data_IF_322273477982
#
_entry.id   IF_322273477982
#
_cell.length_a   1.000
_cell.length_b   1.000
_cell.length_c   1.000
_cell.angle_alpha   90.00
_cell.angle_beta   90.00
_cell.angle_gamma   90.00
#
_symmetry.space_group_name_H-M   'P 1'
#
loop_
_entity.id
_entity.type
_entity.pdbx_description
1 polymer ?
#
# COMPACT_ATOMS: atom_id res chain seq x y z
N UNK A 1 1.52 -19.37 9.70
CA UNK A 1 2.87 -18.33 9.46
C UNK A 1 2.34 -17.02 8.95
N UNK A 2 2.10 -15.95 9.64
CA UNK A 2 1.60 -14.58 9.35
C UNK A 2 3.38 -14.42 8.53
N UNK A 3 3.23 -13.40 7.24
CA UNK A 3 4.10 -13.15 6.53
C UNK A 3 4.30 -12.25 7.38
N UNK A 4 5.70 -11.61 7.73
CA UNK A 4 6.49 -10.95 7.98
C UNK A 4 6.59 -9.64 7.29
N UNK A 5 5.76 -9.73 6.26
CA UNK A 5 6.34 -8.34 5.26
C UNK A 5 4.86 -7.69 4.96
N UNK A 6 5.21 -6.33 4.22
CA UNK A 6 4.20 -5.64 3.53
C UNK A 6 4.36 -5.69 2.18
N UNK A 7 3.28 -6.79 1.64
CA UNK A 7 2.94 -6.50 -0.03
C UNK A 7 2.53 -5.07 -0.77
N UNK A 8 3.56 -5.21 -1.63
CA UNK A 8 3.79 -3.71 -2.43
C UNK A 8 3.25 -4.62 -3.81
N UNK A 9 1.45 -3.90 -4.50
CA UNK A 9 1.67 -4.45 -5.71
C UNK A 9 0.62 -3.06 -6.87
N UNK A 10 0.85 -3.45 -7.95
CA UNK A 10 0.06 -2.90 -9.21
C UNK A 10 -1.48 -3.13 -9.09
N UNK A 11 -1.80 -4.38 -8.39
CA UNK A 11 -3.23 -4.70 -8.88
C UNK A 11 -4.02 -4.00 -8.07
N UNK A 12 -4.78 -3.62 -8.66
CA UNK A 12 -6.39 -2.87 -8.42
C UNK A 12 -6.98 -3.66 -7.31
N UNK A 13 -7.01 -4.69 -7.85
CA UNK A 13 -8.19 -6.04 -6.46
C UNK A 13 -7.76 -5.93 -5.17
N UNK A 14 -6.42 -5.85 -4.58
CA UNK A 14 -5.66 -5.64 -3.60
C UNK A 14 -6.66 -4.52 -2.68
N UNK A 15 -7.11 -3.35 -3.68
CA UNK A 15 -7.49 -2.17 -2.89
C UNK A 15 -9.13 -2.76 -2.07
N UNK A 16 -9.55 -3.21 -2.25
CA UNK A 16 -10.56 -4.49 -1.70
C UNK A 16 -10.58 -5.11 -0.52
N UNK A 17 -10.84 -4.75 0.51
CA UNK A 17 -10.56 -5.05 2.15
C UNK A 17 -11.63 -7.01 1.54
N UNK A 18 -12.77 -6.68 1.57
CA UNK A 18 -13.47 -7.93 1.35
C UNK A 18 -13.11 -9.37 0.63
N UNK A 19 -12.28 -9.08 -1.00
CA UNK A 19 -11.35 -10.11 -1.13
C UNK A 19 -10.14 -10.16 -0.57
N UNK A 20 -9.22 -8.88 0.09
CA UNK A 20 -7.96 -9.15 0.33
C UNK A 20 -7.76 -8.29 1.70
N UNK A 21 -8.36 -8.94 2.46
CA UNK A 21 -8.46 -8.53 4.29
C UNK A 21 -7.10 -7.83 4.94
N UNK A 22 -6.73 -6.54 5.09
CA UNK A 22 -5.36 -6.36 5.55
C UNK A 22 -4.89 -7.17 6.96
N UNK A 23 -5.44 -8.00 7.35
CA UNK A 23 -5.52 -8.36 8.99
C UNK A 23 -4.71 -9.94 8.70
N UNK A 24 -4.60 -10.27 7.16
CA UNK A 24 -4.41 -11.90 6.68
C UNK A 24 -2.75 -11.59 6.75
N UNK A 25 -2.33 -9.97 6.37
CA UNK A 25 -0.54 -9.75 6.10
C UNK A 25 -0.32 -8.72 7.07
N UNK A 26 0.85 -8.51 6.97
CA UNK A 26 1.21 -7.46 7.94
C UNK A 26 0.80 -6.16 7.19
N UNK A 27 0.64 -5.77 5.75
CA UNK A 27 0.12 -4.56 5.43
C UNK A 27 0.11 -4.43 3.77
N UNK A 28 -0.61 -4.11 2.97
CA UNK A 28 -0.70 -3.97 1.74
C UNK A 28 -0.74 -2.60 1.44
N UNK A 29 -0.05 -2.26 0.23
CA UNK A 29 0.06 -1.29 -0.28
C UNK A 29 0.36 -1.26 -2.15
N UNK A 30 -0.65 -0.37 -2.37
CA UNK A 30 -1.44 -0.63 -3.63
C UNK A 30 -1.50 1.06 -4.18
N UNK A 31 -0.36 0.33 -5.75
CA UNK A 31 0.65 1.42 -6.46
C UNK A 31 -0.70 1.98 -7.21
N UNK A 32 -1.23 2.98 -7.37
CA UNK A 32 -2.27 3.43 -8.64
C UNK A 32 -1.26 4.78 -9.26
N UNK A 33 -0.55 4.10 -9.97
CA UNK A 33 0.04 5.14 -11.33
C UNK A 33 0.11 4.56 -12.33
N UNK A 34 -0.78 5.61 -13.52
CA UNK A 34 -0.60 5.54 -14.79
C UNK A 34 -0.38 6.68 -15.28
N UNK A 35 0.67 6.56 -16.48
CA UNK A 35 1.39 5.09 -16.67
C UNK A 35 2.68 4.81 -15.45
N UNK A 36 2.77 3.61 -15.19
CA UNK A 36 3.76 3.23 -14.31
C UNK A 36 5.09 3.40 -14.16
N UNK A 37 5.87 4.92 -14.30
CA UNK A 37 6.95 5.45 -15.08
C UNK A 37 7.78 5.18 -12.95
N UNK A 38 9.06 4.51 -13.39
CA UNK A 38 9.47 4.04 -12.38
C UNK A 38 10.24 5.29 -11.81
N UNK A 39 10.61 6.48 -11.88
CA UNK A 39 10.22 7.74 -11.33
C UNK A 39 9.24 8.37 -10.91
N UNK A 40 8.21 8.07 -10.89
CA UNK A 40 6.42 8.11 -10.26
C UNK A 40 6.44 7.18 -8.87
N UNK A 41 6.51 6.03 -9.37
CA UNK A 41 6.91 4.74 -8.40
C UNK A 41 7.62 5.43 -7.20
N UNK A 42 8.78 5.47 -7.87
CA UNK A 42 10.04 5.93 -6.93
C UNK A 42 9.89 7.07 -5.87
N UNK A 43 9.15 7.97 -5.95
CA UNK A 43 8.68 8.89 -5.52
C UNK A 43 7.42 9.08 -4.52
N UNK A 44 6.34 8.06 -5.03
CA UNK A 44 5.55 7.53 -4.29
C UNK A 44 5.68 6.70 -3.29
N UNK A 45 6.49 5.99 -3.58
CA UNK A 45 7.26 5.15 -2.17
C UNK A 45 7.71 5.66 -1.14
N UNK A 46 8.37 6.85 -1.87
CA UNK A 46 9.70 7.34 -0.27
C UNK A 46 8.52 8.67 -0.06
N UNK A 47 7.53 8.97 -0.36
CA UNK A 47 6.36 9.53 0.03
C UNK A 47 6.26 9.30 1.01
N UNK A 48 5.20 7.86 1.04
CA UNK A 48 4.50 7.17 1.96
C UNK A 48 5.37 6.53 3.11
N UNK A 49 6.91 6.11 2.76
CA UNK A 49 7.67 5.54 3.83
C UNK A 49 8.39 6.48 5.06
N UNK A 50 8.55 7.72 4.09
CA UNK A 50 8.56 9.08 4.62
C UNK A 50 7.73 9.50 5.63
N UNK A 51 6.14 9.73 5.19
CA UNK A 51 5.39 9.98 6.22
C UNK A 51 4.45 9.00 7.18
N UNK A 52 4.95 7.92 6.81
CA UNK A 52 4.08 6.57 7.89
C UNK A 52 5.05 6.30 8.64
N UNK A 53 4.46 6.19 10.20
CA UNK A 53 5.78 5.32 10.93
C UNK A 53 5.40 3.73 10.85
N UNK A 54 6.62 3.23 11.15
CA UNK A 54 6.65 1.71 10.97
C UNK A 54 5.71 0.60 11.65
N UNK A 55 4.96 1.36 12.66
CA UNK A 55 4.03 0.53 13.53
C UNK A 55 2.54 0.99 12.97
N UNK A 56 2.62 1.62 12.11
CA UNK A 56 1.20 1.91 11.08
C UNK A 56 0.69 1.24 9.58
N UNK A 57 2.07 0.34 9.16
CA UNK A 57 1.86 -0.55 8.15
C UNK A 57 1.17 -1.90 8.60
N UNK A 58 0.85 -2.36 9.93
CA UNK A 58 0.44 -3.28 10.59
C UNK A 58 -1.15 -3.31 10.73
N UNK A 59 -1.48 -4.29 9.56
CA UNK A 59 -3.07 -5.01 8.92
C UNK A 59 -3.55 -3.50 8.26
N UNK A 60 -3.44 -2.95 7.86
CA UNK A 60 -3.24 -1.32 7.27
C UNK A 60 -3.30 -1.72 5.59
N UNK A 61 -4.61 -1.30 5.03
CA UNK A 61 -4.52 -1.22 3.51
C UNK A 61 -4.24 0.25 3.23
N UNK A 62 -2.83 0.67 2.37
CA UNK A 62 -2.61 2.13 1.82
C UNK A 62 -2.76 1.84 0.53
N UNK A 63 -3.27 2.70 -0.25
CA UNK A 63 -4.02 3.69 -2.06
C UNK A 63 -3.02 4.49 -2.08
N UNK A 64 -2.10 3.80 -2.96
CA UNK A 64 -0.95 5.08 -3.25
C UNK A 64 -1.20 5.48 -4.84
N UNK A 65 -1.74 6.78 -4.85
CA UNK A 65 -1.64 7.37 -6.08
C UNK A 65 -0.52 9.12 -6.48
N UNK A 66 -1.29 9.41 -7.62
CA UNK A 66 0.39 10.38 -7.96
C UNK A 66 0.22 11.94 -7.05
N UNK A 67 -1.55 11.72 -6.37
CA UNK A 67 -2.24 12.94 -5.65
C UNK A 67 -1.80 12.39 -4.40
N UNK A 68 -2.23 11.48 -3.90
CA UNK A 68 -1.54 11.84 -2.04
C UNK A 68 -1.66 10.01 -2.07
N UNK A 69 -1.89 9.64 -0.41
CA UNK A 69 -2.43 8.03 -0.21
C UNK A 69 -3.69 8.38 0.50
N UNK A 70 -4.20 7.23 0.58
CA UNK A 70 -5.54 6.93 0.85
C UNK A 70 -5.46 5.64 1.84
N UNK A 71 -5.68 5.99 3.09
CA UNK A 71 -5.32 4.87 4.23
C UNK A 71 -6.83 4.42 4.11
N UNK A 72 -6.82 3.15 3.78
CA UNK A 72 -8.69 2.14 4.26
C UNK A 72 -7.98 1.51 5.30
N UNK A 73 -8.86 1.90 6.61
CA UNK A 73 -8.77 1.07 7.71
C UNK A 73 -10.37 0.35 7.76
N UNK A 74 -9.86 -1.10 7.93
CA UNK A 74 -10.96 -2.28 8.09
C UNK A 74 -11.11 -2.42 9.70
#
# INVERSE_FOLDING_TARGET
KRNSQVLITFDKDFASPDLYHPTETTGIIVLRVHPPKLKSIQLLLKNLLDSVPVDKFSETLFVATETGVEIIQT
#
